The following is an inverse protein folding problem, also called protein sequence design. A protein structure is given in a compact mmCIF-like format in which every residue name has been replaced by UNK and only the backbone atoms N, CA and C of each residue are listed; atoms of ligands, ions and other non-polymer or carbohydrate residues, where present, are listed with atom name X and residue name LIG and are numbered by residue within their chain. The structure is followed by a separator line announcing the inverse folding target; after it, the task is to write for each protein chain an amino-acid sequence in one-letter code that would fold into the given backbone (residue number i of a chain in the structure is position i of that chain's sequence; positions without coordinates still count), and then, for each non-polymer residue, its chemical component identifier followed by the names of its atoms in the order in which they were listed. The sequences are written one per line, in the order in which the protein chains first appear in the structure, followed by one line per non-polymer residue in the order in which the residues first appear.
data_IF_446850671195
#
_entry.id   IF_446850671195
#
_cell.length_a   1.000
_cell.length_b   1.000
_cell.length_c   1.000
_cell.angle_alpha   90.00
_cell.angle_beta   90.00
_cell.angle_gamma   90.00
#
_symmetry.space_group_name_H-M   'P 1'
#
loop_
_entity.id
_entity.type
_entity.pdbx_description
1 polymer ?
#
# COMPACT_ATOMS: atom_id res chain seq x y z
N UNK A 1 -18.72 -12.00 2.89
CA UNK A 1 -18.45 -11.13 3.78
C UNK A 1 -17.27 -11.08 3.66
N UNK A 2 -16.28 -10.21 3.79
CA UNK A 2 -14.83 -9.98 4.15
C UNK A 2 -14.97 -10.17 5.80
N UNK A 3 -13.61 -11.26 5.51
CA UNK A 3 -12.85 -11.63 6.92
C UNK A 3 -11.98 -11.00 7.08
N UNK A 4 -11.46 -10.44 8.18
CA UNK A 4 -10.06 -10.03 8.93
C UNK A 4 -9.64 -11.20 9.47
N UNK A 5 -8.16 -11.82 9.26
CA UNK A 5 -7.71 -12.38 9.84
C UNK A 5 -6.71 -11.60 10.88
N UNK A 6 -6.43 -12.52 12.50
CA UNK A 6 -5.95 -11.63 13.68
C UNK A 6 -4.26 -11.93 13.03
N UNK A 7 -3.60 -12.36 12.02
CA UNK A 7 -1.96 -12.27 11.57
C UNK A 7 -2.41 -11.90 10.51
N UNK A 8 -0.87 -10.88 10.17
CA UNK A 8 -0.69 -10.23 9.14
C UNK A 8 -0.14 -11.65 8.18
N UNK A 9 -0.55 -11.26 7.21
CA UNK A 9 -0.39 -12.14 5.89
C UNK A 9 1.48 -12.36 5.14
N UNK A 10 1.70 -11.24 5.95
CA UNK A 10 3.43 -12.01 6.44
C UNK A 10 4.33 -11.43 7.48
N UNK A 11 5.07 -11.71 8.62
CA UNK A 11 5.27 -11.09 9.72
C UNK A 11 6.19 -9.80 8.81
N UNK A 12 5.98 -8.39 9.87
CA UNK A 12 6.20 -7.35 9.94
C UNK A 12 7.31 -6.76 11.05
N UNK A 13 8.08 -6.52 10.18
CA UNK A 13 9.70 -5.70 11.24
C UNK A 13 10.11 -4.52 11.16
N UNK A 14 10.86 -3.55 12.00
CA UNK A 14 12.14 -2.65 11.44
C UNK A 14 13.09 -3.07 12.51
N UNK A 15 14.27 -2.35 12.36
CA UNK A 15 15.38 -1.95 13.12
C UNK A 15 15.20 -1.35 14.21
N UNK A 16 14.35 -0.09 13.60
CA UNK A 16 14.16 1.07 14.66
C UNK A 16 13.48 1.82 13.60
N UNK A 17 12.95 2.86 15.36
CA UNK A 17 11.82 4.11 14.65
C UNK A 17 12.98 4.89 13.22
N UNK A 18 12.02 5.21 12.24
CA UNK A 18 12.19 6.12 11.29
C UNK A 18 11.32 7.08 10.40
N UNK A 19 10.85 8.31 11.11
CA UNK A 19 10.11 8.65 10.34
C UNK A 19 9.74 9.11 8.52
N UNK A 20 11.23 8.89 8.31
CA UNK A 20 11.66 9.30 7.09
C UNK A 20 11.15 8.16 5.98
N UNK A 21 11.37 7.15 6.77
CA UNK A 21 10.89 5.90 5.78
C UNK A 21 9.64 5.64 6.24
N UNK A 22 8.89 5.93 7.35
CA UNK A 22 7.58 5.79 7.03
C UNK A 22 6.98 6.68 5.95
N UNK A 23 7.50 8.44 5.75
CA UNK A 23 6.69 8.50 5.04
C UNK A 23 6.95 8.40 3.41
N UNK A 24 8.35 7.66 3.04
CA UNK A 24 8.27 7.11 1.89
C UNK A 24 7.40 5.70 1.62
N UNK A 25 7.43 4.88 2.49
CA UNK A 25 6.44 3.77 2.49
C UNK A 25 4.89 3.96 2.43
N UNK A 26 4.12 5.48 2.95
CA UNK A 26 3.27 6.18 2.46
C UNK A 26 2.77 5.87 0.62
N UNK A 27 3.57 5.97 -0.04
CA UNK A 27 3.38 5.68 -1.36
C UNK A 27 3.01 4.25 -2.06
N UNK A 28 3.35 3.22 -1.13
CA UNK A 28 2.87 2.47 -1.18
C UNK A 28 1.11 1.91 -0.49
N UNK A 29 0.91 2.61 0.54
CA UNK A 29 -0.43 2.74 1.16
C UNK A 29 -0.99 3.86 0.29
N UNK A 30 -1.12 5.14 0.21
CA UNK A 30 -2.23 6.05 -0.25
C UNK A 30 -1.79 6.53 -1.96
N UNK A 31 -0.72 6.01 -2.14
CA UNK A 31 -0.21 6.68 -3.54
C UNK A 31 -1.27 5.87 -4.90
N UNK A 32 -1.12 6.67 -6.09
CA UNK A 32 -1.79 6.13 -7.39
C UNK A 32 -1.15 4.66 -7.96
N UNK A 33 -0.12 4.50 -7.05
CA UNK A 33 0.07 2.52 -7.28
C UNK A 33 0.43 2.06 -6.27
N UNK A 34 -0.39 2.32 -5.21
CA UNK A 34 -0.44 1.71 -3.80
C UNK A 34 -1.75 0.63 -3.61
N UNK A 35 -0.94 -0.39 -2.75
CA UNK A 35 -2.27 -1.42 -2.46
C UNK A 35 -3.68 -1.44 -2.02
N UNK A 36 -3.78 0.07 -1.65
CA UNK A 36 -5.37 0.69 -1.53
C UNK A 36 -5.93 0.85 -2.74
N UNK A 37 -5.01 1.49 -4.07
CA UNK A 37 -5.52 1.28 -5.08
C UNK A 37 -5.85 0.71 -5.96
N UNK A 38 -4.75 -0.63 -6.19
CA UNK A 38 -5.44 -1.93 -6.42
C UNK A 38 -6.25 -2.99 -6.04
N UNK A 39 -6.56 -2.74 -4.88
CA UNK A 39 -7.46 -3.63 -4.31
C UNK A 39 -8.81 -3.14 -4.85
N UNK A 40 -8.63 -1.71 -4.58
CA UNK A 40 -10.26 -0.61 -4.52
C UNK A 40 -10.60 -0.73 -6.17
N UNK A 41 -9.47 -0.96 -7.36
CA UNK A 41 -9.36 -1.79 -8.77
C UNK A 41 -9.97 -2.58 -8.70
N UNK A 42 -9.26 -4.09 -8.54
CA UNK A 42 -10.10 -5.25 -8.66
C UNK A 42 -11.44 -5.14 -8.05
N UNK A 43 -11.64 -4.68 -6.81
CA UNK A 43 -13.44 -4.75 -6.57
C UNK A 43 -14.01 -4.20 -6.79
N UNK A 44 -14.06 -3.22 -7.92
CA UNK A 44 -14.61 -2.29 -8.40
C UNK A 44 -14.93 -2.97 -9.69
N UNK A 45 -13.70 -3.66 -10.73
CA UNK A 45 -14.15 -4.45 -11.48
C UNK A 45 -15.07 -5.21 -11.63
N UNK A 46 -14.65 -6.37 -10.35
CA UNK A 46 -15.34 -7.73 -10.12
C UNK A 46 -17.13 -7.18 -10.51
N UNK A 47 -17.34 -6.22 -9.96
CA UNK A 47 -18.83 -5.55 -9.56
C UNK A 47 -19.61 -6.30 -11.80
N UNK A 48 -19.06 -6.14 -12.56
CA UNK A 48 -19.36 -6.01 -13.58
C UNK A 48 -19.49 -7.51 -14.21
N UNK A 49 -18.29 -8.36 -13.57
CA UNK A 49 -17.73 -9.28 -14.30
C UNK A 49 -19.08 -10.29 -13.87
N UNK A 50 -19.72 -11.12 -15.20
CA UNK A 50 -20.67 -11.89 -15.37
C UNK A 50 -19.94 -13.26 -14.94
N UNK A 51 -18.63 -14.01 -15.57
CA UNK A 51 -18.49 -15.09 -14.56
C UNK A 51 -18.01 -14.71 -13.84
N UNK A 52 -18.32 -16.09 -12.64
CA UNK A 52 -18.28 -16.31 -11.41
C UNK A 52 -16.82 -16.65 -11.07
N UNK A 53 -16.10 -17.35 -12.18
CA UNK A 53 -14.52 -17.49 -11.56
C UNK A 53 -13.59 -16.81 -11.61
N UNK A 54 -13.95 -15.91 -12.80
CA UNK A 54 -13.09 -14.49 -13.28
C UNK A 54 -13.25 -13.64 -12.39
N UNK A 55 -14.74 -13.82 -11.47
CA UNK A 55 -15.20 -12.48 -10.31
C UNK A 55 -14.70 -12.74 -9.32
N UNK A 56 -14.88 -14.22 -8.85
CA UNK A 56 -14.07 -14.59 -7.79
C UNK A 56 -12.59 -14.53 -7.46
N UNK A 57 -11.56 -14.76 -8.74
CA UNK A 57 -10.27 -14.17 -8.83
C UNK A 57 -10.10 -13.19 -8.78
N UNK A 58 -10.69 -11.96 -9.44
CA UNK A 58 -10.81 -10.38 -8.63
C UNK A 58 -10.76 -10.22 -7.65
N UNK A 59 -12.11 -10.68 -6.53
CA UNK A 59 -11.71 -11.27 -5.41
C UNK A 59 -10.72 -10.90 -4.37
N UNK A 60 -10.45 -12.61 -4.71
CA UNK A 60 -9.44 -12.85 -4.09
C UNK A 60 -8.30 -11.93 -4.41
N UNK A 61 -7.86 -11.61 -5.20
CA UNK A 61 -6.60 -10.47 -5.42
C UNK A 61 -6.83 -9.20 -4.55
N UNK A 62 -8.23 -8.67 -4.86
CA UNK A 62 -8.63 -7.48 -3.65
C UNK A 62 -8.13 -7.81 -2.45
N UNK A 63 -8.81 -8.97 -2.00
CA UNK A 63 -8.66 -9.54 -0.47
C UNK A 63 -6.80 -9.61 -0.21
N UNK A 64 -6.22 -9.63 -1.05
CA UNK A 64 -4.49 -10.08 -0.91
C UNK A 64 -4.16 -8.64 -1.23
N UNK A 65 -4.57 -7.73 -1.93
CA UNK A 65 -4.61 -6.01 -1.76
C UNK A 65 -4.49 -5.58 -0.55
N UNK A 66 -5.37 -6.08 0.15
CA UNK A 66 -6.35 -5.38 1.42
C UNK A 66 -5.14 -6.09 2.52
N UNK A 67 -4.52 -6.97 2.19
CA UNK A 67 -3.85 -7.90 3.21
C UNK A 67 -2.43 -7.06 3.46
N UNK A 68 -1.75 -6.90 1.65
CA UNK A 68 -0.79 -6.13 1.72
C UNK A 68 -0.49 -4.50 1.72
N UNK A 69 -2.00 -3.96 1.75
CA UNK A 69 -1.85 -2.65 2.42
C UNK A 69 -2.25 -3.02 3.98
N UNK A 70 -2.26 -3.85 5.11
CA UNK A 70 -1.89 -4.13 6.39
C UNK A 70 -0.66 -4.10 6.62
N UNK A 71 -0.44 -4.81 5.88
CA UNK A 71 1.53 -4.51 5.95
C UNK A 71 2.43 -3.72 5.94
N UNK A 72 2.04 -2.60 5.03
CA UNK A 72 2.71 -1.43 4.74
C UNK A 72 2.29 -0.49 5.46
N UNK A 73 1.09 -0.54 6.40
CA UNK A 73 0.12 0.25 7.17
C UNK A 73 1.32 -0.08 8.45
N UNK A 74 1.11 -1.27 8.98
CA UNK A 74 2.13 -1.67 9.87
C UNK A 74 3.36 -1.41 9.87
N UNK A 75 3.96 -1.59 9.03
CA UNK A 75 5.59 -1.04 8.75
C UNK A 75 5.51 0.66 8.94
N UNK A 76 4.67 1.52 8.35
CA UNK A 76 4.51 2.71 8.92
C UNK A 76 4.41 2.80 10.38
N UNK A 77 3.74 2.19 10.47
CA UNK A 77 3.49 2.45 12.67
C UNK A 77 4.94 2.30 13.18
N UNK A 78 5.10 0.75 12.88
CA UNK A 78 6.92 0.75 13.45
C UNK A 78 7.56 1.63 13.13
N UNK A 79 7.87 2.08 11.97
CA UNK A 79 9.17 3.04 11.34
C UNK A 79 8.53 4.06 12.17
N UNK A 80 7.17 4.74 12.98
CA UNK A 80 6.77 6.42 13.35
C UNK A 80 6.83 6.30 15.01
N UNK A 81 6.99 4.66 15.19
CA UNK A 81 7.16 4.48 16.89
C UNK A 81 5.99 4.06 17.35
N UNK A 82 5.90 3.50 18.32
CA UNK A 82 4.33 3.21 18.93
C UNK A 82 3.92 4.36 19.52
N UNK A 83 4.84 5.12 20.33
CA UNK A 83 4.87 6.66 21.13
C UNK A 83 4.75 7.56 20.08
N UNK A 84 3.91 8.48 19.95
CA UNK A 84 4.13 9.67 19.25
C UNK A 84 4.63 10.72 20.14
N UNK A 85 5.97 10.82 20.07
CA UNK A 85 6.60 12.06 19.82
C UNK A 85 6.74 13.09 19.11
N UNK A 86 5.84 13.99 19.05
CA UNK A 86 5.31 15.18 18.96
C UNK A 86 6.85 16.04 18.30
N UNK A 87 7.58 15.72 19.29
CA UNK A 87 9.23 16.81 19.40
C UNK A 87 10.02 16.13 18.39
N UNK A 88 9.68 15.13 18.54
CA UNK A 88 10.90 14.16 16.97
C UNK A 88 10.69 14.77 15.95
N UNK A 89 9.46 15.22 15.73
CA UNK A 89 8.65 15.51 14.49
C UNK A 89 9.67 17.11 14.00
N UNK A 90 10.37 16.94 13.54
CA UNK A 90 11.19 18.45 13.10
C UNK A 90 10.61 19.08 12.64
N UNK A 91 10.63 20.69 13.22
CA UNK A 91 9.94 21.48 12.55
C UNK A 91 10.48 21.60 10.69
N UNK A 92 9.18 21.74 10.31
CA UNK A 92 9.86 22.02 8.62
C UNK A 92 9.11 20.49 8.08
N UNK A 93 9.42 19.51 8.24
CA UNK A 93 8.90 18.30 7.67
C UNK A 93 7.35 18.22 7.73
N UNK A 94 6.90 18.65 6.50
CA UNK A 94 5.56 18.48 5.77
C UNK A 94 5.02 17.29 5.96
N UNK A 95 5.47 16.20 5.54
CA UNK A 95 5.24 14.98 5.66
C UNK A 95 4.91 14.66 6.89
N UNK A 96 5.60 15.12 7.75
CA UNK A 96 5.61 14.54 9.10
C UNK A 96 3.70 15.37 9.76
N UNK A 97 3.57 16.10 9.70
CA UNK A 97 2.12 16.91 10.37
C UNK A 97 1.40 16.48 9.33
N UNK A 98 1.25 16.19 7.82
CA UNK A 98 0.09 15.52 7.21
C UNK A 98 -0.36 14.37 7.43
N UNK A 99 1.23 13.35 8.30
CA UNK A 99 0.48 12.21 9.05
C UNK A 99 -0.40 12.02 9.90
N UNK A 100 -1.01 12.82 10.38
CA UNK A 100 -1.87 12.98 11.39
C UNK A 100 -1.37 12.50 12.81
N UNK A 101 -0.53 13.02 13.41
CA UNK A 101 0.11 12.49 14.33
C UNK A 101 0.85 11.11 14.27
N UNK A 102 1.66 10.94 13.19
CA UNK A 102 2.25 9.59 12.88
C UNK A 102 1.65 8.46 12.42
N UNK A 103 0.16 8.38 12.45
CA UNK A 103 -0.37 7.38 12.05
C UNK A 103 -0.49 6.92 10.46
N UNK A 104 -0.66 5.83 10.17
CA UNK A 104 -0.67 5.38 8.64
C UNK A 104 -1.88 6.26 8.22
N UNK A 105 -1.28 7.05 6.92
CA UNK A 105 -3.30 7.60 6.17
C UNK A 105 -3.25 7.13 4.95
N UNK A 106 -4.54 7.59 4.44
CA UNK A 106 -4.97 6.90 3.35
C UNK A 106 -4.00 8.65 2.38
N UNK A 107 -2.93 8.66 2.55
CA UNK A 107 -2.21 9.97 1.41
C UNK A 107 -0.82 8.77 0.99
N UNK A 108 -0.19 9.80 -0.27
CA UNK A 108 0.65 9.36 -0.71
C UNK A 108 2.02 10.06 0.23
N UNK A 109 3.50 9.61 -0.42
CA UNK A 109 4.43 10.01 0.31
C UNK A 109 4.76 11.35 0.22
N UNK A 110 3.94 12.50 -0.65
CA UNK A 110 4.55 13.98 -0.76
C UNK A 110 2.92 14.11 -0.21
N UNK A 111 1.96 13.44 0.64
CA UNK A 111 0.89 14.13 1.63
C UNK A 111 -0.26 14.11 0.71
N UNK A 112 -0.34 14.64 -0.41
CA UNK A 112 -1.76 13.99 -1.04
C UNK A 112 -2.54 12.98 -0.52
N UNK A 113 -3.53 13.50 -0.41
CA UNK A 113 -4.94 12.88 -0.18
C UNK A 113 -5.19 11.30 -1.51
N UNK A 114 -5.14 10.06 -0.87
CA UNK A 114 -6.08 9.60 -2.33
C UNK A 114 -6.68 9.84 -2.55
N UNK A 115 -7.57 9.33 -3.83
CA UNK A 115 -8.71 9.50 -4.55
C UNK A 115 -8.85 8.29 -5.50
N UNK A 116 -10.17 8.19 -5.29
CA UNK A 116 -10.54 7.54 -6.49
C UNK A 116 -10.71 7.36 -7.51
N UNK A 117 -9.96 8.84 -8.34
CA UNK A 117 -9.52 9.00 -9.91
C UNK A 117 -8.12 8.25 -10.03
N UNK A 118 -7.80 7.41 -9.30
CA UNK A 118 -6.29 6.72 -9.48
C UNK A 118 -7.37 5.29 -10.05
N UNK A 119 -8.80 4.92 -9.78
CA UNK A 119 -9.11 3.55 -10.21
C UNK A 119 -9.59 3.75 -11.38
N UNK A 120 -8.72 2.56 -11.86
CA UNK A 120 -9.64 2.30 -13.55
C UNK A 120 -11.00 1.61 -13.50
N UNK A 121 -11.65 1.44 -14.21
CA UNK A 121 -12.72 0.48 -14.58
C UNK A 121 -13.55 0.87 -15.70
N UNK A 122 -13.45 0.04 -16.51
CA UNK A 122 -14.17 0.52 -17.82
C UNK A 122 -15.15 -0.26 -18.67
N UNK A 123 -15.09 -1.25 -17.55
CA UNK A 123 -16.30 -2.54 -18.16
C UNK A 123 -16.05 -3.37 -19.16
N UNK A 124 -14.92 -3.42 -19.84
CA UNK A 124 -14.29 -4.08 -20.82
C UNK A 124 -13.26 -4.95 -20.27
N UNK A 125 -13.44 -6.03 -20.21
CA UNK A 125 -12.82 -7.20 -19.22
C UNK A 125 -10.70 -7.18 -19.93
N UNK A 126 -10.63 -7.09 -21.33
CA UNK A 126 -9.68 -6.96 -21.70
C UNK A 126 -8.82 -5.41 -21.04
N UNK A 127 -9.66 -4.50 -21.28
CA UNK A 127 -9.26 -3.08 -21.05
C UNK A 127 -8.93 -2.99 -19.70
N UNK A 128 -9.81 -3.52 -19.09
CA UNK A 128 -9.48 -3.58 -17.52
C UNK A 128 -8.49 -4.38 -16.85
N UNK A 129 -7.79 -5.61 -17.30
CA UNK A 129 -7.03 -6.77 -16.82
C UNK A 129 -5.31 -5.67 -17.83
N UNK A 130 -5.88 -5.21 -18.84
CA UNK A 130 -4.57 -4.80 -19.11
C UNK A 130 -3.98 -3.29 -18.45
N UNK A 131 -5.25 -3.07 -17.90
CA UNK A 131 -4.94 -1.74 -16.82
C UNK A 131 -4.26 -2.22 -15.33
N UNK A 132 -4.63 -3.19 -15.06
CA UNK A 132 -4.20 -4.20 -13.76
C UNK A 132 -2.58 -4.32 -14.01
N UNK A 133 -2.25 -5.29 -14.79
CA UNK A 133 -1.03 -5.64 -15.21
C UNK A 133 -0.04 -4.65 -15.22
N UNK A 134 -0.34 -3.40 -15.86
CA UNK A 134 0.12 -1.77 -16.22
C UNK A 134 -0.01 -1.46 -14.52
N UNK A 135 -1.01 -1.55 -13.68
CA UNK A 135 -0.67 -1.31 -12.36
C UNK A 135 0.49 -1.80 -11.35
N UNK A 136 -0.06 -3.16 -11.65
CA UNK A 136 1.08 -4.28 -10.55
C UNK A 136 2.09 -3.87 -11.02
N UNK A 137 2.64 -3.39 -12.84
CA UNK A 137 4.55 -3.60 -12.93
C UNK A 137 4.47 -1.94 -12.32
N UNK A 138 4.01 -1.18 -12.12
CA UNK A 138 3.95 0.06 -11.58
C UNK A 138 3.91 -0.04 -10.28
N UNK A 139 3.65 -0.49 -9.34
CA UNK A 139 3.75 -1.13 -8.00
C UNK A 139 5.12 -1.54 -8.05
N UNK A 140 5.47 -2.66 -8.65
CA UNK A 140 6.50 -3.13 -8.41
C UNK A 140 7.82 -2.38 -8.91
N UNK A 141 7.83 -1.58 -9.28
CA UNK A 141 8.83 -0.47 -9.75
C UNK A 141 8.85 0.87 -8.78
N UNK A 142 7.70 1.51 -7.88
CA UNK A 142 7.55 1.76 -6.48
C UNK A 142 8.29 1.50 -5.68
N UNK A 143 8.31 -0.12 -5.12
CA UNK A 143 8.44 -0.84 -4.38
C UNK A 143 10.01 -0.62 -4.73
N UNK A 144 10.97 -1.27 -6.07
CA UNK A 144 12.27 -1.40 -6.54
C UNK A 144 12.79 -0.14 -5.91
N UNK A 145 12.39 1.09 -6.15
CA UNK A 145 12.64 2.35 -5.52
C UNK A 145 12.80 2.49 -4.18
N UNK A 146 12.04 1.95 -3.19
CA UNK A 146 11.61 2.05 -1.92
C UNK A 146 12.59 0.98 -1.05
N UNK A 147 13.16 -0.06 -1.86
CA UNK A 147 14.08 -1.14 -1.69
C UNK A 147 15.48 -0.43 -1.80
N UNK A 148 15.53 0.56 -3.36
CA UNK A 148 17.01 1.05 -2.92
C UNK A 148 17.21 2.70 -1.84
N UNK A 149 15.96 2.93 -1.42
CA UNK A 149 16.23 4.27 -0.32
C UNK A 149 16.31 3.77 0.33
N UNK A 150 15.51 2.94 1.27
CA UNK A 150 15.61 2.45 2.53
C UNK A 150 16.47 1.34 2.84
N UNK A 151 17.61 1.44 3.68
CA UNK A 151 18.25 0.77 4.28
C UNK A 151 17.93 -0.02 5.25
N UNK A 152 16.87 0.08 6.00
CA UNK A 152 16.19 -0.77 7.27
C UNK A 152 16.21 -2.04 6.89
N UNK A 153 16.88 -3.37 6.99
CA UNK A 153 17.36 -4.35 7.02
C UNK A 153 15.41 -5.12 6.83
N UNK A 154 15.11 -4.96 7.74
CA UNK A 154 13.66 -5.62 8.23
C UNK A 154 12.34 -5.14 7.39
N UNK A 155 12.15 -3.53 6.80
CA UNK A 155 11.80 -3.09 6.09
C UNK A 155 11.81 -3.75 4.62
N UNK A 156 13.11 -3.84 4.55
CA UNK A 156 13.93 -4.84 2.91
C UNK A 156 13.28 -6.35 2.70
N UNK A 157 13.25 -7.01 3.53
CA UNK A 157 12.37 -8.05 3.87
C UNK A 157 11.33 -8.03 3.64
N UNK A 158 10.36 -7.08 4.40
CA UNK A 158 9.25 -6.81 3.75
C UNK A 158 8.95 -7.04 2.63
N UNK A 159 9.42 -5.44 2.26
CA UNK A 159 9.69 -4.92 0.48
C UNK A 159 9.76 -6.02 -0.47
N UNK A 160 10.92 -7.07 -0.45
CA UNK A 160 10.71 -7.77 -1.02
C UNK A 160 9.69 -9.52 -0.82
N UNK A 161 9.28 -9.22 0.33
CA UNK A 161 8.24 -10.50 -0.09
C UNK A 161 7.09 -9.54 -0.95
N UNK A 162 6.61 -8.49 -0.56
CA UNK A 162 6.11 -7.50 -1.64
C UNK A 162 5.87 -7.42 -2.85
N UNK A 163 7.15 -7.57 -3.53
CA UNK A 163 7.97 -7.40 -5.16
C UNK A 163 7.37 -8.74 -5.33
N UNK A 164 7.43 -9.83 -5.02
CA UNK A 164 7.62 -10.92 -5.19
C UNK A 164 5.76 -11.46 -5.65
N UNK A 165 5.04 -10.90 -4.80
CA UNK A 165 3.35 -11.08 -5.05
C UNK A 165 3.10 -9.96 -6.14
N UNK A 166 3.78 -8.62 -6.46
CA UNK A 166 3.24 -8.03 -8.00
C UNK A 166 3.80 -9.30 -8.77
#
# INVERSE_FOLDING_TARGET
MFKHEKQLFHPVAVEGPNPHYAALMQEQLGGGNGELKAAMQYMSQSFRIKDPTIKDLFMDIAAEELSHMEMVAETINLLNGHDVDASAVGAGEIQSHVLLGLNPGLINSSGYSWTGDYVTVTGDLCADLLSNIASEQRAKVVYEYLYRQIDDKKVRETIDFLLNRE
#
